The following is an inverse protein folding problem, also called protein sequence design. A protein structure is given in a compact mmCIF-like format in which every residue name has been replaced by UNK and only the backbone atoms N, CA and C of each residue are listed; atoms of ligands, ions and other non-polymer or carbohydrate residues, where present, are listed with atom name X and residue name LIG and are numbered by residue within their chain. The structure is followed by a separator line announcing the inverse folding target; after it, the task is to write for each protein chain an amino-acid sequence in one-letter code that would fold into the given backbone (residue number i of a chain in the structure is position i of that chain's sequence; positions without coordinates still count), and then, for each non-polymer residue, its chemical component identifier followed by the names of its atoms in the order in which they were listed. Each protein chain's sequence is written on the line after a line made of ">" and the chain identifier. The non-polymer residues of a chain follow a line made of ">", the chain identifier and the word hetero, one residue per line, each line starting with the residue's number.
data_IF_701215684824
#
_entry.id   IF_701215684824
#
_cell.length_a   1.000
_cell.length_b   1.000
_cell.length_c   1.000
_cell.angle_alpha   90.00
_cell.angle_beta   90.00
_cell.angle_gamma   90.00
#
_symmetry.space_group_name_H-M   'P 1'
#
loop_
_entity.id
_entity.type
_entity.pdbx_description
1 polymer ?
#
# COMPACT_ATOMS: atom_id res chain seq x y z
N UNK A 1 -9.83 9.56 -13.17
CA UNK A 1 -9.26 8.46 -12.24
C UNK A 1 -8.36 7.69 -13.82
N UNK A 2 -7.49 7.08 -13.62
CA UNK A 2 -6.67 6.23 -14.78
C UNK A 2 -8.35 4.62 -14.51
N UNK A 3 -8.41 4.63 -13.84
CA UNK A 3 -9.21 3.42 -13.42
C UNK A 3 -10.61 3.69 -13.36
N UNK A 4 -11.59 2.51 -13.70
CA UNK A 4 -12.95 3.01 -13.53
C UNK A 4 -13.53 2.04 -12.22
N UNK A 5 -14.44 1.84 -12.15
CA UNK A 5 -15.11 1.27 -10.48
C UNK A 5 -14.78 -0.39 -11.10
N UNK A 6 -15.20 -0.77 -11.70
CA UNK A 6 -15.19 -2.41 -12.29
C UNK A 6 -13.76 -3.09 -12.30
N UNK A 7 -13.16 -2.18 -12.85
CA UNK A 7 -11.52 -2.33 -13.15
C UNK A 7 -10.94 -2.09 -11.52
N UNK A 8 -11.60 -1.50 -10.89
CA UNK A 8 -10.46 -1.21 -9.31
C UNK A 8 -11.16 -2.50 -8.59
N UNK A 9 -12.42 -3.09 -8.71
CA UNK A 9 -12.97 -4.47 -8.13
C UNK A 9 -12.32 -5.78 -8.36
N UNK A 10 -11.92 -5.59 -9.90
CA UNK A 10 -10.93 -6.50 -10.18
C UNK A 10 -9.50 -6.68 -10.02
N UNK A 11 -9.25 -5.71 -9.87
CA UNK A 11 -7.83 -5.83 -9.14
C UNK A 11 -7.61 -6.09 -8.00
N UNK A 12 -8.19 -5.49 -7.21
CA UNK A 12 -8.95 -6.24 -5.72
C UNK A 12 -8.84 -7.41 -5.60
N UNK A 13 -9.89 -8.32 -6.22
CA UNK A 13 -10.19 -9.77 -6.58
C UNK A 13 -8.65 -10.11 -6.54
N UNK A 14 -8.30 -9.60 -7.98
CA UNK A 14 -7.13 -10.49 -8.13
C UNK A 14 -5.99 -10.48 -7.65
N UNK A 15 -5.73 -9.44 -6.81
CA UNK A 15 -4.59 -9.20 -5.92
C UNK A 15 -4.83 -9.97 -4.22
N UNK A 16 -6.37 -9.94 -3.86
CA UNK A 16 -6.51 -10.72 -2.41
C UNK A 16 -6.21 -12.11 -3.39
N UNK A 17 -6.18 -13.12 -4.00
CA UNK A 17 -5.89 -14.30 -4.51
C UNK A 17 -3.80 -14.74 -4.62
N UNK A 18 -3.91 -13.60 -4.36
CA UNK A 18 -2.20 -13.44 -4.54
C UNK A 18 -1.58 -13.66 -3.38
N UNK A 19 -2.23 -12.74 -2.26
CA UNK A 19 -1.52 -12.22 -1.11
C UNK A 19 -2.26 -13.23 0.29
N UNK A 20 -1.79 -12.93 1.27
CA UNK A 20 -1.95 -13.59 2.50
C UNK A 20 -2.74 -12.64 3.36
N UNK A 21 -1.76 -11.39 3.27
CA UNK A 21 -2.36 -10.01 3.90
C UNK A 21 -3.92 -9.52 3.57
N UNK A 22 -4.22 -8.77 3.96
CA UNK A 22 -5.53 -8.10 4.00
C UNK A 22 -5.75 -6.80 2.90
N UNK A 23 -6.69 -6.75 2.05
CA UNK A 23 -6.92 -6.33 1.06
C UNK A 23 -8.25 -5.66 0.83
N UNK A 24 -8.02 -4.03 0.95
CA UNK A 24 -9.30 -2.78 0.87
C UNK A 24 -9.31 -2.30 0.03
N UNK A 25 -10.54 -2.66 -0.86
CA UNK A 25 -11.02 -1.55 -1.88
C UNK A 25 -12.06 -1.09 -1.59
N UNK A 26 -13.03 -1.54 -0.78
CA UNK A 26 -14.21 -0.42 -0.80
C UNK A 26 -13.99 0.96 -0.44
N UNK A 27 -15.08 1.67 -0.86
CA UNK A 27 -15.04 3.31 -0.85
C UNK A 27 -14.72 3.70 0.46
N UNK A 28 -15.00 3.44 1.45
CA UNK A 28 -14.73 3.69 3.12
C UNK A 28 -13.48 3.58 3.42
N UNK A 29 -12.78 2.40 3.25
CA UNK A 29 -11.52 2.05 3.10
C UNK A 29 -10.31 2.69 2.45
N UNK A 30 -10.62 2.92 1.24
CA UNK A 30 -9.98 3.67 0.04
C UNK A 30 -10.42 5.35 0.44
N UNK A 31 -11.36 5.69 1.21
CA UNK A 31 -11.46 6.95 1.84
C UNK A 31 -10.50 7.43 2.84
N UNK A 32 -10.07 6.39 3.87
CA UNK A 32 -9.62 6.45 4.91
C UNK A 32 -8.03 6.65 4.42
N UNK A 33 -7.78 6.20 3.47
CA UNK A 33 -6.09 6.07 2.81
C UNK A 33 -5.70 7.23 2.06
N UNK A 34 -7.12 8.39 1.74
CA UNK A 34 -7.09 9.24 0.96
C UNK A 34 -6.19 10.80 1.30
N UNK A 35 -5.76 10.67 2.64
CA UNK A 35 -5.08 11.89 3.26
C UNK A 35 -3.84 11.25 3.81
N UNK A 36 -3.06 12.02 4.68
CA UNK A 36 -1.74 11.87 5.79
C UNK A 36 -1.81 13.27 6.41
N UNK A 37 -0.60 13.38 7.38
CA UNK A 37 -0.55 14.37 7.71
C UNK A 37 -0.46 15.53 7.16
N UNK A 38 -0.57 15.94 5.77
CA UNK A 38 -0.16 16.83 4.61
C UNK A 38 -1.88 17.71 4.56
N UNK A 39 -1.72 18.52 3.22
CA UNK A 39 -3.03 19.17 2.90
C UNK A 39 -3.49 18.49 2.11
N UNK A 40 -3.16 17.31 1.34
CA UNK A 40 -3.12 16.44 0.10
C UNK A 40 -4.26 15.57 0.48
N UNK A 41 -5.16 15.34 -0.71
CA UNK A 41 -6.31 14.79 -0.26
C UNK A 41 -6.35 13.59 -2.08
N UNK A 42 -5.95 12.44 -1.68
CA UNK A 42 -5.97 11.69 -2.92
C UNK A 42 -6.29 10.30 -2.87
N UNK A 43 -7.59 9.98 -3.37
CA UNK A 43 -8.12 8.29 -3.27
C UNK A 43 -7.11 7.50 -3.97
N UNK A 44 -6.81 6.91 -2.96
CA UNK A 44 -6.10 5.49 -4.30
C UNK A 44 -7.05 4.26 -4.48
N UNK A 45 -6.12 3.75 -5.26
CA UNK A 45 -6.83 2.57 -6.00
C UNK A 45 -7.25 1.30 -5.19
N UNK A 46 -6.93 0.97 -4.11
CA UNK A 46 -6.74 0.32 -2.99
C UNK A 46 -5.93 0.06 -2.00
N UNK A 47 -5.82 -0.39 -0.73
CA UNK A 47 -4.07 -0.53 0.10
C UNK A 47 -4.53 -1.90 0.20
N UNK A 48 -3.54 -2.28 0.02
CA UNK A 48 -3.23 -4.12 0.95
C UNK A 48 -2.08 -3.61 2.13
N UNK A 49 -2.67 -4.44 3.27
CA UNK A 49 -1.90 -5.18 5.02
C UNK A 49 -0.77 -6.27 4.77
N UNK A 50 0.25 -5.81 3.40
CA UNK A 50 1.01 -6.99 3.72
C UNK A 50 1.26 -7.42 4.44
N UNK A 51 1.28 -9.34 4.69
CA UNK A 51 1.54 -10.27 6.30
C UNK A 51 2.77 -10.22 6.05
N UNK A 52 4.03 -10.52 5.03
CA UNK A 52 5.40 -10.42 4.99
C UNK A 52 6.11 -9.90 3.57
N UNK A 53 7.06 -10.60 3.72
CA UNK A 53 8.07 -10.05 2.24
C UNK A 53 7.12 -10.82 0.92
N UNK A 54 6.72 -11.91 1.25
CA UNK A 54 6.39 -12.70 0.15
C UNK A 54 5.12 -11.82 -0.46
N UNK A 55 4.14 -11.83 0.44
CA UNK A 55 3.33 -10.63 0.08
C UNK A 55 3.51 -9.21 -1.01
N UNK A 56 4.58 -8.64 -0.04
CA UNK A 56 5.40 -7.74 -0.97
C UNK A 56 5.75 -7.72 -2.51
N UNK A 57 6.47 -9.18 -2.61
CA UNK A 57 7.06 -9.64 -3.52
C UNK A 57 6.21 -9.89 -5.15
N UNK A 58 4.83 -10.49 -4.67
CA UNK A 58 3.90 -10.65 -5.37
C UNK A 58 2.61 -9.43 -5.28
N UNK A 59 3.26 -8.85 -4.94
CA UNK A 59 1.86 -6.66 -5.30
C UNK A 59 2.87 -6.71 -6.42
N UNK A 60 4.50 -6.63 -5.75
CA UNK A 60 5.60 -6.13 -6.72
C UNK A 60 5.33 -6.67 -8.06
N UNK A 61 4.99 -7.51 -8.32
CA UNK A 61 5.08 -8.74 -9.87
C UNK A 61 3.53 -7.85 -10.10
N UNK A 62 2.86 -8.01 -9.16
CA UNK A 62 1.22 -7.80 -10.09
C UNK A 62 1.25 -6.82 -10.52
N UNK A 63 2.00 -5.66 -9.84
CA UNK A 63 1.98 -4.21 -10.39
C UNK A 63 2.50 -4.11 -11.63
N UNK A 64 4.16 -4.71 -11.45
CA UNK A 64 5.01 -4.11 -12.85
C UNK A 64 3.77 -4.97 -14.44
N UNK A 65 3.42 -6.10 -13.80
CA UNK A 65 2.87 -6.61 -15.13
C UNK A 65 1.68 -5.64 -15.48
N UNK A 66 0.49 -4.88 -14.87
CA UNK A 66 -0.36 -4.72 -14.84
C UNK A 66 0.18 -2.93 -14.87
N UNK A 67 1.04 -2.35 -15.04
CA UNK A 67 1.40 -1.28 -14.74
C UNK A 67 0.37 -0.29 -14.05
N UNK A 68 0.28 -1.01 -12.85
CA UNK A 68 -0.17 -0.21 -11.64
C UNK A 68 0.87 0.57 -10.65
N UNK A 69 0.72 1.70 -10.44
CA UNK A 69 1.44 2.48 -9.30
C UNK A 69 1.56 1.68 -7.81
N UNK A 70 2.94 1.79 -7.39
CA UNK A 70 2.57 1.25 -5.69
C UNK A 70 3.18 2.42 -4.64
N UNK A 71 2.93 2.51 -3.86
CA UNK A 71 3.13 3.92 -2.75
C UNK A 71 2.84 2.63 -1.65
N UNK A 72 4.04 3.38 -0.52
CA UNK A 72 4.29 2.70 0.27
C UNK A 72 4.00 3.49 1.83
N UNK A 73 3.63 3.18 2.83
CA UNK A 73 2.84 3.57 3.92
C UNK A 73 2.86 3.42 5.05
N UNK A 74 3.80 4.11 6.26
CA UNK A 74 3.66 3.75 7.32
C UNK A 74 2.67 4.18 8.04
N UNK A 75 2.83 4.89 9.19
CA UNK A 75 2.22 5.49 10.08
C UNK A 75 0.70 7.22 9.42
N UNK A 76 1.61 7.13 7.59
CA UNK A 76 0.87 8.45 7.17
C UNK A 76 0.80 9.58 8.09
N UNK A 77 2.26 9.70 8.84
CA UNK A 77 2.54 11.08 9.37
C UNK A 77 2.92 12.03 8.34
N UNK A 78 3.27 11.57 7.17
CA UNK A 78 3.89 12.55 6.18
C UNK A 78 2.99 14.21 5.65
N UNK A 79 4.01 15.01 5.97
CA UNK A 79 3.63 16.40 5.94
C UNK A 79 3.79 16.63 4.49
N UNK A 80 4.22 16.33 3.70
CA UNK A 80 4.35 16.54 1.96
C UNK A 80 3.85 15.84 1.20
N UNK A 81 2.76 14.92 1.43
CA UNK A 81 1.79 13.93 0.64
C UNK A 81 2.67 12.99 0.33
N UNK A 82 3.66 12.30 0.76
CA UNK A 82 4.56 11.03 0.48
C UNK A 82 3.65 10.11 0.46
N UNK A 83 2.61 10.05 1.35
CA UNK A 83 2.03 8.77 1.33
C UNK A 83 0.67 8.90 1.06
N UNK A 84 0.28 9.84 0.11
CA UNK A 84 -1.01 9.74 -0.84
C UNK A 84 -0.70 9.58 -2.27
N UNK A 85 -1.82 9.15 -3.19
CA UNK A 85 -1.77 9.21 -4.49
C UNK A 85 -2.62 7.78 -5.16
N UNK A 86 -3.14 7.98 -6.39
CA UNK A 86 -3.56 7.21 -7.53
C UNK A 86 -2.80 5.76 -7.74
N UNK A 87 -2.50 5.44 -6.34
CA UNK A 87 -1.66 4.22 -6.55
C UNK A 87 -2.71 3.02 -5.75
N UNK A 88 -2.10 1.33 -5.75
CA UNK A 88 -1.86 0.50 -4.50
C UNK A 88 -1.41 1.09 -3.82
N UNK A 89 -1.90 1.20 -2.57
CA UNK A 89 -0.93 1.89 -1.30
C UNK A 89 -0.31 0.34 -0.48
N UNK A 90 0.52 0.23 0.13
CA UNK A 90 1.01 -1.15 0.75
C UNK A 90 1.31 -0.48 2.66
N UNK A 91 0.34 -0.50 2.90
CA UNK A 91 0.34 -0.14 4.70
C UNK A 91 1.08 -1.33 5.15
N UNK A 92 2.49 -1.14 6.20
CA UNK A 92 3.40 -2.10 6.68
C UNK A 92 3.20 -1.80 8.01
N UNK A 93 2.09 -0.95 8.28
CA UNK A 93 1.84 -0.83 9.72
C UNK A 93 1.88 -1.36 10.92
N UNK A 94 0.45 -2.32 10.51
CA UNK A 94 0.07 -3.69 10.79
C UNK A 94 0.46 -4.92 11.15
N UNK A 95 1.56 -5.39 10.04
CA UNK A 95 2.28 -6.74 10.12
C UNK A 95 3.44 -6.59 10.26
N UNK A 96 4.19 -5.70 9.50
CA UNK A 96 5.71 -4.72 9.22
C UNK A 96 6.32 -4.00 10.25
N UNK A 97 6.25 -4.33 11.28
CA UNK A 97 6.31 -2.76 12.08
C UNK A 97 7.63 -3.57 12.74
N UNK A 98 8.25 -4.22 13.13
CA UNK A 98 9.49 -4.50 13.73
C UNK A 98 10.49 -4.23 13.44
N UNK A 99 11.28 -3.96 14.39
CA UNK A 99 12.93 -3.73 13.84
C UNK A 99 13.47 -5.15 14.46
N UNK A 100 14.02 -5.75 13.17
CA UNK A 100 14.62 -6.81 12.81
C UNK A 100 16.38 -7.24 13.02
N UNK A 101 17.01 -6.41 13.46
CA UNK A 101 18.50 -6.17 13.21
C UNK A 101 18.77 -4.99 13.72
N UNK A 102 19.51 -4.47 15.17
CA UNK A 102 20.06 -3.27 15.03
C UNK A 102 21.87 -3.48 14.90
N UNK A 103 22.46 -2.94 14.08
CA UNK A 103 24.20 -3.22 13.87
C UNK A 103 25.01 -1.72 14.13
N UNK A 104 25.13 -1.66 15.45
CA UNK A 104 26.09 -0.31 15.90
C UNK A 104 26.78 -0.45 14.82
N UNK A 105 27.87 -1.37 14.66
CA UNK A 105 29.52 -1.22 14.07
C UNK A 105 29.41 -0.64 12.95
N UNK A 106 28.22 -1.67 11.73
CA UNK A 106 28.15 -0.71 10.59
C UNK A 106 26.96 -0.16 10.43
N UNK A 107 26.48 0.43 11.70
CA UNK A 107 25.40 1.68 11.32
C UNK A 107 24.04 1.80 10.84
N UNK A 108 23.57 0.35 10.44
CA UNK A 108 22.27 0.02 9.98
C UNK A 108 21.54 -0.31 10.89
N UNK A 109 19.82 -0.26 10.51
CA UNK A 109 18.92 -0.99 11.49
C UNK A 109 18.26 -1.99 9.98
#
# INVERSE_FOLDING_TARGET
>A
MRFNSEQIQKIGKEISNKVEGKTLFDEFSRGRYSTDASVYQIKPLGVVLPKDTNDVLNIMDYSQKNSIPLLARGGGSSQCGQTVGESLVLDYSKHQNKILELNVEEKYV
#
